data_IF_993775510188
#
_entry.id   IF_993775510188
#
_cell.length_a   1.000
_cell.length_b   1.000
_cell.length_c   1.000
_cell.angle_alpha   90.00
_cell.angle_beta   90.00
_cell.angle_gamma   90.00
#
_symmetry.space_group_name_H-M   'P 1'
#
loop_
_entity.id
_entity.type
_entity.pdbx_description
1 polymer ?
#
# COMPACT_ATOMS: atom_id res chain seq x y z
N UNK A 1 -10.01 12.03 -22.41
CA UNK A 1 -9.16 12.25 -21.24
C UNK A 1 -9.59 11.64 -19.87
N UNK A 2 -8.41 10.61 -19.86
CA UNK A 2 -9.02 9.73 -18.78
C UNK A 2 -9.04 10.41 -17.38
N UNK A 3 -10.27 10.33 -16.78
CA UNK A 3 -10.18 10.63 -15.24
C UNK A 3 -9.02 10.22 -14.19
N UNK A 4 -8.23 11.19 -14.28
CA UNK A 4 -6.81 11.02 -13.05
C UNK A 4 -7.28 10.38 -11.60
N UNK A 5 -7.41 9.37 -11.28
CA UNK A 5 -7.85 8.81 -10.31
C UNK A 5 -6.64 9.92 -9.48
N UNK A 6 -6.90 10.52 -7.85
CA UNK A 6 -6.18 10.99 -7.40
C UNK A 6 -5.34 10.16 -6.13
N UNK A 7 -4.16 9.96 -6.37
CA UNK A 7 -2.97 9.14 -6.02
C UNK A 7 -3.31 9.10 -4.24
N UNK A 8 -3.67 8.20 -3.72
CA UNK A 8 -4.07 7.45 -3.13
C UNK A 8 -2.81 6.79 -2.35
N UNK A 9 -2.56 6.40 -0.44
CA UNK A 9 -0.93 5.53 -0.08
C UNK A 9 -0.98 4.64 -1.08
N UNK A 10 0.12 4.20 -1.24
CA UNK A 10 0.61 2.93 -2.20
C UNK A 10 0.17 2.95 -3.35
N UNK A 11 -0.52 3.64 -4.15
CA UNK A 11 -0.67 4.10 -5.48
C UNK A 11 1.11 3.99 -6.25
N UNK A 12 0.88 3.38 -7.54
CA UNK A 12 2.27 3.65 -8.13
C UNK A 12 2.22 4.88 -9.12
N UNK A 13 3.15 5.55 -9.20
CA UNK A 13 3.09 6.41 -9.91
C UNK A 13 4.41 6.05 -10.58
N UNK A 14 3.87 6.41 -12.35
CA UNK A 14 4.77 6.36 -13.54
C UNK A 14 5.48 7.76 -13.49
N UNK A 15 6.83 7.84 -13.89
CA UNK A 15 7.21 9.10 -13.45
C UNK A 15 7.34 9.23 -15.26
N UNK A 16 7.60 10.57 -15.96
CA UNK A 16 7.50 11.01 -17.09
C UNK A 16 9.10 11.07 -17.73
N UNK A 17 9.86 11.92 -16.23
CA UNK A 17 11.33 11.51 -15.99
C UNK A 17 11.64 11.61 -14.63
N UNK A 18 12.66 10.80 -14.56
CA UNK A 18 13.47 10.66 -13.04
C UNK A 18 13.60 11.93 -12.45
N UNK A 19 14.47 13.01 -13.71
CA UNK A 19 14.62 14.65 -13.19
C UNK A 19 13.21 15.21 -12.62
N UNK A 20 12.09 15.08 -13.05
CA UNK A 20 10.93 15.31 -12.18
C UNK A 20 10.56 15.14 -11.04
N UNK A 21 11.91 14.43 -10.16
CA UNK A 21 11.77 14.53 -8.74
C UNK A 21 12.65 15.40 -7.68
N UNK A 22 11.85 15.71 -7.05
CA UNK A 22 12.58 16.92 -6.17
C UNK A 22 12.68 15.73 -4.72
N UNK A 23 14.27 16.19 -4.14
CA UNK A 23 15.21 15.48 -2.87
C UNK A 23 15.25 17.08 -2.33
N UNK A 24 15.02 16.52 -0.87
CA UNK A 24 15.78 17.03 0.05
C UNK A 24 17.36 16.86 0.62
N UNK A 25 18.24 16.04 0.03
CA UNK A 25 19.04 15.69 0.09
C UNK A 25 19.88 15.17 -1.09
N UNK A 26 21.19 14.55 -1.66
CA UNK A 26 21.67 14.50 -2.61
C UNK A 26 21.15 12.93 -2.60
N UNK A 27 20.48 12.12 -3.79
CA UNK A 27 19.98 11.03 -4.29
C UNK A 27 21.09 10.17 -4.14
N UNK A 28 20.92 8.75 -3.36
CA UNK A 28 21.85 7.32 -3.72
C UNK A 28 22.39 7.14 -4.63
N UNK A 29 23.44 6.60 -5.02
CA UNK A 29 23.59 6.34 -6.01
C UNK A 29 23.05 5.30 -7.21
N UNK A 30 22.41 4.41 -6.39
CA UNK A 30 21.66 3.17 -7.17
C UNK A 30 20.38 4.17 -7.24
N UNK A 31 19.52 4.96 -7.82
CA UNK A 31 18.46 5.26 -7.21
C UNK A 31 18.00 5.66 -9.19
N UNK A 32 19.12 6.23 -9.65
CA UNK A 32 19.26 6.15 -11.43
C UNK A 32 19.27 5.12 -12.14
N UNK A 33 19.88 4.25 -11.71
CA UNK A 33 19.61 2.56 -12.12
C UNK A 33 18.52 2.57 -12.00
N UNK A 34 17.90 2.20 -10.46
CA UNK A 34 16.74 1.86 -10.59
C UNK A 34 15.47 2.45 -11.34
N UNK A 35 15.45 3.77 -11.42
CA UNK A 35 14.81 5.07 -12.01
C UNK A 35 14.94 4.25 -13.63
N UNK A 36 16.32 4.26 -13.95
CA UNK A 36 16.37 3.65 -15.98
C UNK A 36 15.56 2.40 -15.64
N UNK A 37 15.54 1.50 -14.91
CA UNK A 37 14.92 0.01 -15.59
C UNK A 37 13.57 -0.48 -15.49
N UNK A 38 13.02 0.41 -13.82
CA UNK A 38 11.75 0.81 -13.61
C UNK A 38 11.40 2.19 -13.58
N UNK A 39 10.77 2.80 -14.00
CA UNK A 39 10.47 4.61 -13.82
C UNK A 39 9.22 4.86 -12.90
N UNK A 40 8.48 3.66 -11.86
CA UNK A 40 7.72 3.93 -11.03
C UNK A 40 8.69 4.07 -9.69
N UNK A 41 7.67 4.75 -8.79
CA UNK A 41 7.56 5.30 -7.74
C UNK A 41 6.54 5.52 -6.78
N UNK A 42 6.64 5.07 -5.75
CA UNK A 42 5.22 4.55 -4.63
C UNK A 42 4.99 5.95 -3.89
N UNK A 43 3.10 5.91 -4.08
CA UNK A 43 2.95 6.96 -2.94
C UNK A 43 3.12 6.62 -1.60
N UNK A 44 3.77 7.31 -0.94
CA UNK A 44 3.70 8.02 0.70
C UNK A 44 2.83 8.61 1.52
N UNK A 45 2.52 7.80 2.54
CA UNK A 45 1.87 8.52 3.13
C UNK A 45 1.75 10.30 3.11
N UNK A 46 0.84 10.83 2.92
CA UNK A 46 0.92 12.61 2.36
C UNK A 46 1.30 13.14 3.93
N UNK A 47 2.12 13.85 3.79
CA UNK A 47 2.59 15.61 4.37
C UNK A 47 1.80 16.34 4.12
N UNK A 48 1.82 17.37 4.61
CA UNK A 48 1.12 18.97 4.18
C UNK A 48 2.24 19.39 3.58
N UNK A 49 1.97 19.10 1.78
CA UNK A 49 2.77 20.12 0.75
C UNK A 49 2.15 20.54 -0.49
N UNK A 50 1.75 21.42 -0.60
CA UNK A 50 0.65 21.84 -1.51
C UNK A 50 1.16 21.62 -2.90
N UNK A 51 2.24 21.24 -3.38
CA UNK A 51 1.85 21.55 -4.91
C UNK A 51 2.97 20.02 -5.19
N UNK A 52 3.19 19.00 -4.18
CA UNK A 52 3.85 17.63 -4.42
C UNK A 52 3.72 16.52 -3.41
N UNK A 53 3.77 15.20 -4.40
CA UNK A 53 3.07 14.17 -3.46
C UNK A 53 5.01 13.45 -3.06
N UNK A 54 4.26 12.99 -1.77
CA UNK A 54 6.06 11.92 -1.26
C UNK A 54 5.80 10.85 -1.55
N UNK A 55 7.15 10.28 -2.08
CA UNK A 55 7.03 8.82 -2.89
C UNK A 55 8.35 8.48 -2.87
N UNK A 56 7.85 7.14 -2.37
CA UNK A 56 9.30 6.00 -2.29
C UNK A 56 9.77 5.51 -3.41
N UNK A 57 11.04 5.40 -3.53
CA UNK A 57 11.94 4.73 -4.66
C UNK A 57 12.45 3.45 -4.34
N UNK A 58 12.09 2.52 -4.57
CA UNK A 58 12.67 1.12 -4.22
C UNK A 58 13.99 0.73 -5.38
N UNK A 59 15.02 0.20 -4.71
CA UNK A 59 16.26 -0.45 -4.96
C UNK A 59 16.10 -1.90 -4.97
N UNK A 60 17.11 -2.56 -5.72
CA UNK A 60 17.01 -3.68 -6.21
C UNK A 60 16.95 -4.52 -4.50
N UNK A 61 17.39 -4.54 -3.73
CA UNK A 61 17.29 -4.82 -2.79
C UNK A 61 16.46 -4.34 -1.56
N UNK A 62 15.63 -5.08 -0.23
CA UNK A 62 15.13 -4.22 0.18
C UNK A 62 15.45 -3.52 0.99
N UNK A 63 16.66 -2.91 1.68
CA UNK A 63 17.57 -1.77 2.33
C UNK A 63 17.39 -0.56 1.25
N UNK A 64 17.73 -1.08 0.34
CA UNK A 64 17.49 0.39 -1.08
C UNK A 64 16.53 0.74 -1.13
N UNK A 65 15.92 1.99 0.05
CA UNK A 65 14.42 2.67 -0.07
C UNK A 65 15.09 4.57 -0.02
N UNK A 66 14.62 5.36 -0.86
CA UNK A 66 14.70 6.43 -0.99
C UNK A 66 13.53 7.36 -0.69
N UNK A 67 13.63 8.78 -0.35
CA UNK A 67 12.34 9.46 -0.61
C UNK A 67 12.63 10.54 -0.94
N UNK A 68 11.72 10.95 -2.34
CA UNK A 68 11.26 12.00 -2.76
C UNK A 68 9.89 13.02 -3.08
N UNK A 69 9.99 13.67 -3.49
CA UNK A 69 9.03 14.43 -3.72
C UNK A 69 8.88 14.51 -5.38
N UNK A 70 7.16 14.33 -5.57
CA UNK A 70 7.11 14.62 -7.09
C UNK A 70 6.31 15.57 -7.32
N UNK A 71 6.36 16.45 -8.05
CA UNK A 71 5.05 17.32 -8.45
C UNK A 71 3.52 17.23 -9.04
N UNK A 72 2.65 17.75 -8.59
CA UNK A 72 1.61 17.65 -8.94
C UNK A 72 1.67 17.79 -10.94
N UNK A 73 1.50 16.84 -11.66
CA UNK A 73 1.41 16.33 -13.18
C UNK A 73 1.98 15.59 -12.95
N UNK A 74 3.15 15.60 -12.70
CA UNK A 74 4.42 15.23 -13.50
C UNK A 74 4.85 13.53 -13.66
N UNK A 75 3.48 12.53 -13.26
CA UNK A 75 3.15 11.70 -12.98
C UNK A 75 2.81 11.36 -14.47
N UNK A 76 3.11 10.34 -15.23
CA UNK A 76 2.48 9.76 -16.55
C UNK A 76 1.17 9.13 -16.62
N UNK A 77 1.07 8.23 -15.42
CA UNK A 77 0.41 7.10 -14.76
C UNK A 77 0.14 6.82 -13.28
N UNK A 78 -1.23 6.69 -12.86
CA UNK A 78 -1.51 6.49 -11.57
C UNK A 78 -1.74 5.07 -11.23
N UNK A 79 -1.73 4.10 -10.71
CA UNK A 79 -1.83 2.68 -10.50
C UNK A 79 -2.32 3.00 -9.48
N UNK A 80 -3.40 2.23 -8.58
CA UNK A 80 -3.77 2.27 -7.36
C UNK A 80 -4.10 0.45 -7.21
N UNK A 81 -3.75 0.16 -6.19
CA UNK A 81 -3.59 -1.15 -5.19
C UNK A 81 -5.25 -1.71 -6.36
N UNK A 82 -6.28 -1.12 -6.09
CA UNK A 82 -7.83 -1.47 -6.52
C UNK A 82 -7.93 -1.63 -7.33
N UNK A 83 -7.36 -0.45 -8.57
CA UNK A 83 -6.96 -0.73 -10.25
C UNK A 83 -7.15 -2.59 -10.08
N UNK A 84 -5.74 -2.86 -9.51
CA UNK A 84 -4.95 -3.94 -9.45
C UNK A 84 -5.75 -5.34 -9.69
N UNK A 85 -6.84 -5.00 -8.68
CA UNK A 85 -8.01 -6.18 -8.53
C UNK A 85 -9.23 -6.03 -9.63
N UNK A 86 -9.27 -4.87 -10.07
CA UNK A 86 -10.58 -4.41 -10.97
C UNK A 86 -10.29 -5.07 -12.68
N UNK A 87 -8.89 -5.33 -12.55
CA UNK A 87 -8.07 -5.63 -13.72
C UNK A 87 -8.09 -6.60 -13.38
N UNK A 88 -7.75 -7.66 -12.58
CA UNK A 88 -7.44 -9.17 -12.10
C UNK A 88 -5.90 -9.33 -12.90
N UNK A 89 -4.82 -8.30 -11.90
CA UNK A 89 -3.50 -8.21 -12.56
C UNK A 89 -3.04 -9.53 -12.56
N UNK A 90 -3.35 -9.94 -11.68
CA UNK A 90 -2.09 -11.37 -11.44
C UNK A 90 -2.79 -12.43 -12.19
N UNK A 91 -3.87 -12.24 -13.25
CA UNK A 91 -4.38 -13.52 -13.85
C UNK A 91 -3.58 -13.52 -15.32
N UNK A 92 -2.89 -12.52 -15.14
CA UNK A 92 -2.32 -11.86 -16.60
C UNK A 92 -0.32 -12.60 -16.49
N UNK A 93 -0.14 -13.13 -15.29
CA UNK A 93 1.12 -13.55 -15.00
C UNK A 93 1.28 -14.80 -15.69
N UNK A 94 2.68 -15.04 -16.06
CA UNK A 94 2.78 -16.58 -16.56
C UNK A 94 3.45 -17.39 -15.07
N UNK A 95 3.90 -16.68 -14.31
CA UNK A 95 4.68 -17.57 -13.32
C UNK A 95 3.49 -17.67 -11.66
N UNK A 96 2.14 -17.61 -11.99
CA UNK A 96 1.30 -16.75 -11.35
C UNK A 96 1.32 -18.49 -10.12
N UNK A 97 1.37 -19.24 -10.57
CA UNK A 97 1.49 -20.19 -10.10
C UNK A 97 2.96 -20.64 -9.04
N UNK A 98 4.13 -19.96 -9.28
CA UNK A 98 5.19 -20.36 -8.43
C UNK A 98 5.63 -19.12 -7.74
N UNK A 99 4.52 -18.05 -7.81
CA UNK A 99 5.16 -17.22 -6.34
C UNK A 99 3.95 -17.33 -5.41
N UNK A 100 4.44 -18.18 -4.24
CA UNK A 100 2.87 -17.68 -3.58
C UNK A 100 2.21 -16.62 -2.79
N UNK A 101 3.07 -15.68 -2.99
CA UNK A 101 1.98 -14.55 -2.48
C UNK A 101 1.24 -13.93 -3.63
N UNK A 102 1.27 -14.53 -5.06
CA UNK A 102 0.76 -14.22 -6.03
C UNK A 102 -0.24 -14.94 -6.34
N UNK A 103 -0.51 -16.21 -6.03
CA UNK A 103 -1.24 -17.46 -5.88
C UNK A 103 -2.31 -16.61 -5.53
N UNK A 104 -1.95 -16.42 -3.53
CA UNK A 104 -2.94 -16.60 -3.14
C UNK A 104 -3.67 -14.73 -3.10
N UNK A 105 -3.73 -14.32 -4.16
CA UNK A 105 -4.84 -13.49 -4.34
C UNK A 105 -5.91 -13.91 -4.65
N UNK A 106 -6.07 -14.51 -5.02
CA UNK A 106 -7.58 -15.46 -5.76
C UNK A 106 -8.21 -15.90 -4.26
N UNK A 107 -7.79 -16.63 -3.36
CA UNK A 107 -8.15 -16.73 -2.17
C UNK A 107 -8.23 -15.77 -1.24
N UNK A 108 -7.50 -14.89 -1.22
CA UNK A 108 -7.42 -13.07 -0.74
C UNK A 108 -9.19 -12.38 -1.29
N UNK A 109 -9.19 -12.72 -2.87
CA UNK A 109 -10.49 -11.86 -3.81
C UNK A 109 -11.51 -12.09 -2.82
N UNK A 110 -11.76 -13.71 -2.84
CA UNK A 110 -12.74 -14.68 -2.22
C UNK A 110 -13.46 -14.11 -1.23
N UNK A 111 -12.16 -14.19 0.08
CA UNK A 111 -12.38 -13.59 0.96
C UNK A 111 -12.85 -12.32 1.43
N UNK A 112 -13.12 -11.09 1.02
CA UNK A 112 -12.79 -10.02 0.99
C UNK A 112 -14.32 -9.91 0.11
N UNK A 113 -14.62 -10.63 -0.74
CA UNK A 113 -15.87 -10.71 -1.36
C UNK A 113 -17.07 -11.26 -0.47
N UNK A 114 -16.31 -11.88 0.18
CA UNK A 114 -17.58 -12.55 1.32
C UNK A 114 -18.12 -11.60 2.08
N UNK A 115 -16.66 -10.70 2.70
CA UNK A 115 -16.99 -9.51 3.82
C UNK A 115 -17.41 -8.67 3.41
N UNK A 116 -18.16 -8.35 2.04
CA UNK A 116 -18.62 -7.15 1.30
C UNK A 116 -17.51 -5.75 1.22
N UNK A 117 -16.19 -6.13 1.03
CA UNK A 117 -15.33 -5.34 0.62
C UNK A 117 -14.65 -5.40 -0.41
N UNK A 118 -15.24 -6.28 -1.70
CA UNK A 118 -15.17 -5.90 -2.75
C UNK A 118 -14.38 -3.87 -3.38
N UNK A 119 -13.53 -4.54 -4.25
CA UNK A 119 -13.34 -3.01 -4.90
C UNK A 119 -12.64 -1.96 -3.87
N UNK A 120 -12.93 -2.39 -2.73
CA UNK A 120 -11.77 -1.58 -1.54
C UNK A 120 -10.75 -1.87 -1.03
N UNK A 121 -9.99 -2.61 -1.26
CA UNK A 121 -8.87 -3.76 -1.39
C UNK A 121 -8.05 -3.65 -2.68
N UNK A 122 -6.67 -4.06 -2.48
CA UNK A 122 -5.71 -4.06 -3.38
C UNK A 122 -3.87 -4.80 -3.17
N UNK A 123 -3.77 -5.10 -3.65
CA UNK A 123 -1.89 -5.59 -2.91
C UNK A 123 -1.48 -4.73 -3.38
N UNK A 124 -0.39 -4.57 -2.42
CA UNK A 124 0.35 -3.36 -1.93
C UNK A 124 2.07 -4.01 -1.65
N UNK A 125 3.10 -3.73 -1.17
CA UNK A 125 4.45 -4.33 -1.74
C UNK A 125 5.33 -4.92 -2.49
N UNK A 126 5.94 -6.09 -2.63
CA UNK A 126 6.47 -6.51 -3.91
C UNK A 126 5.74 -6.95 -4.48
N UNK A 127 4.30 -7.77 -4.31
CA UNK A 127 3.77 -7.90 -5.71
C UNK A 127 2.60 -7.17 -5.95
N UNK A 128 2.22 -5.98 -5.42
CA UNK A 128 1.77 -4.73 -5.91
C UNK A 128 2.53 -4.39 -6.81
N UNK A 129 4.16 -4.08 -6.51
CA UNK A 129 4.74 -3.31 -7.42
C UNK A 129 5.16 -3.87 -8.62
N UNK A 130 5.47 -5.05 -8.24
CA UNK A 130 5.65 -6.28 -9.84
C UNK A 130 4.43 -6.22 -10.49
N UNK A 131 2.93 -6.35 -10.27
CA UNK A 131 1.60 -6.08 -11.04
C UNK A 131 1.45 -5.22 -11.68
N UNK A 132 2.25 -3.92 -11.19
CA UNK A 132 1.62 -2.89 -11.89
C UNK A 132 3.24 -2.39 -12.74
N UNK A 133 4.76 -2.71 -12.13
CA UNK A 133 5.75 -2.32 -13.14
C UNK A 133 5.43 -3.54 -14.09
N UNK A 134 5.66 -4.69 -13.93
CA UNK A 134 5.60 -5.99 -14.93
C UNK A 134 7.59 -6.33 -14.66
N UNK A 135 7.97 -5.71 -13.19
CA UNK A 135 9.23 -5.59 -13.03
C UNK A 135 9.50 -6.77 -11.87
N UNK A 136 10.03 -7.86 -11.91
CA UNK A 136 9.82 -9.02 -11.01
C UNK A 136 10.75 -8.27 -9.59
N UNK A 137 9.48 -8.31 -8.33
CA UNK A 137 10.21 -7.52 -7.26
C UNK A 137 9.48 -8.57 -5.94
N UNK A 138 8.99 -9.70 -6.46
CA UNK A 138 8.30 -10.75 -5.90
C UNK A 138 8.99 -12.07 -6.18
N UNK A 139 9.63 -12.50 -4.14
CA UNK A 139 10.01 -13.82 -4.22
C UNK A 139 9.43 -15.33 -3.49
N UNK A 140 9.67 -16.50 -3.80
CA UNK A 140 9.15 -17.35 -3.00
C UNK A 140 8.81 -17.11 -1.21
N UNK A 141 9.75 -16.40 -0.75
CA UNK A 141 9.42 -16.36 0.70
C UNK A 141 8.56 -14.84 1.13
N UNK A 142 8.19 -13.91 0.10
CA UNK A 142 7.34 -12.78 0.06
C UNK A 142 6.29 -12.93 0.79
N UNK A 143 5.90 -12.04 1.80
CA UNK A 143 4.23 -12.02 2.42
C UNK A 143 3.66 -11.21 1.18
N UNK A 144 2.50 -11.21 1.46
CA UNK A 144 1.39 -10.56 0.89
C UNK A 144 1.20 -9.16 1.28
N UNK A 145 1.35 -8.09 0.95
CA UNK A 145 0.75 -6.78 1.76
C UNK A 145 -0.25 -6.86 0.86
N UNK A 146 -1.37 -6.39 1.56
CA UNK A 146 -2.67 -5.66 1.60
C UNK A 146 -3.52 -4.64 2.02
N UNK A 147 -3.90 -3.82 1.22
CA UNK A 147 -4.56 -2.24 1.46
C UNK A 147 -5.74 -2.07 1.36
N UNK A 148 -6.26 -2.46 2.33
CA UNK A 148 -7.79 -1.95 2.63
C UNK A 148 -8.13 -0.60 2.66
N UNK A 149 -8.89 -0.13 2.39
CA UNK A 149 -9.50 1.17 2.12
C UNK A 149 -11.04 1.11 3.10
N UNK A 150 -10.38 1.80 4.25
CA UNK A 150 -11.40 1.71 5.89
C UNK A 150 -11.97 3.30 5.72
N UNK A 151 -12.57 3.73 4.72
CA UNK A 151 -13.49 5.28 4.70
C UNK A 151 -14.55 4.92 5.98
N UNK A 152 -15.30 3.93 6.41
CA UNK A 152 -16.50 3.81 7.36
C UNK A 152 -16.12 3.38 8.89
N UNK A 153 -16.00 3.45 9.78
CA UNK A 153 -15.66 2.27 10.56
C UNK A 153 -16.01 0.71 10.95
N UNK A 154 -14.80 -0.18 10.93
CA UNK A 154 -15.28 -1.37 11.01
C UNK A 154 -15.78 -2.29 12.43
N UNK A 155 -16.44 -2.96 12.65
CA UNK A 155 -16.83 -3.17 14.43
C UNK A 155 -15.42 -4.17 14.38
N UNK A 156 -14.45 -4.27 15.35
CA UNK A 156 -13.89 -5.18 15.65
C UNK A 156 -13.97 -7.04 15.85
N UNK A 157 -15.27 -7.34 15.53
CA UNK A 157 -15.74 -8.67 15.30
C UNK A 157 -15.54 -8.93 13.86
N UNK A 158 -15.95 -7.98 13.22
CA UNK A 158 -15.78 -8.00 11.93
C UNK A 158 -14.47 -8.48 11.21
N UNK A 159 -13.62 -7.19 12.07
CA UNK A 159 -11.78 -7.24 11.48
C UNK A 159 -11.61 -8.47 12.57
N UNK A 160 -12.18 -8.88 13.16
CA UNK A 160 -11.47 -10.47 13.85
C UNK A 160 -11.68 -11.57 12.74
N UNK A 161 -13.06 -12.05 12.58
CA UNK A 161 -13.56 -12.43 11.57
C UNK A 161 -12.52 -12.16 10.17
N UNK A 162 -12.18 -11.44 9.65
CA UNK A 162 -11.57 -11.56 8.21
C UNK A 162 -10.29 -11.44 8.44
N UNK A 163 -9.74 -10.91 9.84
CA UNK A 163 -8.57 -11.48 10.34
C UNK A 163 -8.20 -13.14 10.40
N UNK A 164 -9.10 -13.64 10.76
CA UNK A 164 -8.58 -15.05 10.99
C UNK A 164 -9.12 -15.83 9.66
N UNK A 165 -9.56 -15.46 8.76
CA UNK A 165 -9.97 -16.18 7.39
C UNK A 165 -8.75 -16.01 7.12
N UNK A 166 -8.16 -14.72 6.75
CA UNK A 166 -7.09 -14.31 5.88
C UNK A 166 -5.29 -14.95 6.80
N UNK A 167 -5.52 -15.04 8.24
CA UNK A 167 -4.41 -16.15 8.41
C UNK A 167 -4.45 -17.08 8.16
N UNK A 168 -5.40 -18.31 8.05
CA UNK A 168 -5.75 -19.59 7.77
C UNK A 168 -5.18 -19.42 6.33
N UNK A 169 -4.33 -18.78 5.76
CA UNK A 169 -3.85 -19.06 3.98
C UNK A 169 -2.53 -19.74 4.44
N UNK A 170 -1.83 -20.09 3.44
CA UNK A 170 -0.55 -20.60 3.80
C UNK A 170 0.38 -19.43 3.42
N UNK A 171 0.06 -18.12 3.11
CA UNK A 171 0.65 -17.28 3.15
C UNK A 171 0.59 -16.12 3.88
N UNK A 172 1.08 -15.54 4.43
CA UNK A 172 1.10 -14.74 5.49
C UNK A 172 0.55 -13.46 4.73
N UNK A 173 -0.43 -12.92 5.31
CA UNK A 173 -1.18 -11.35 4.28
C UNK A 173 -1.06 -10.36 5.57
N UNK A 174 -0.36 -9.07 5.41
CA UNK A 174 -0.14 -8.37 6.07
C UNK A 174 -1.52 -7.30 5.65
N UNK A 175 -2.20 -6.69 6.18
CA UNK A 175 -3.15 -5.75 5.72
C UNK A 175 -3.53 -4.70 6.66
N UNK A 176 -3.55 -3.72 5.74
CA UNK A 176 -3.43 -2.16 6.11
C UNK A 176 -4.48 -1.72 5.97
N UNK A 177 -5.88 -1.52 7.09
CA UNK A 177 -6.71 -0.85 7.03
C UNK A 177 -6.37 0.82 7.12
N UNK A 178 -6.65 1.27 5.98
CA UNK A 178 -6.78 3.13 5.43
C UNK A 178 -7.70 3.70 6.03
N UNK A 179 -7.75 4.36 6.99
CA UNK A 179 -8.93 4.70 7.83
C UNK A 179 -8.32 6.44 7.21
N UNK A 180 -9.53 7.63 8.02
CA UNK A 180 -9.46 8.41 7.31
C UNK A 180 -7.96 9.67 8.00
N UNK A 181 -7.57 9.07 9.31
CA UNK A 181 -6.89 9.58 10.39
C UNK A 181 -5.48 8.88 10.30
N UNK A 182 -5.18 7.67 9.36
CA UNK A 182 -4.39 6.92 8.68
C UNK A 182 -4.12 5.33 9.04
N UNK A 183 -3.12 4.60 8.76
CA UNK A 183 -2.98 2.99 8.38
C UNK A 183 -3.12 2.80 9.98
N UNK A 184 -3.80 1.78 10.28
CA UNK A 184 -3.74 0.97 11.10
C UNK A 184 -3.14 -0.97 10.53
N UNK A 185 -2.49 -1.54 11.01
CA UNK A 185 -2.36 -3.02 10.89
C UNK A 185 -4.22 -3.81 11.51
N UNK A 186 -4.22 -4.61 10.37
CA UNK A 186 -5.35 -5.06 10.72
C UNK A 186 -5.77 -6.15 11.96
N UNK A 187 -4.21 -6.92 11.79
CA UNK A 187 -4.05 -7.93 12.94
C UNK A 187 -3.95 -7.38 14.60
N UNK A 188 -3.22 -6.00 14.08
CA UNK A 188 -3.64 -5.07 15.79
C UNK A 188 -4.84 -4.51 16.27
N UNK A 189 -5.87 -3.96 15.26
CA UNK A 189 -7.04 -3.87 15.22
C UNK A 189 -8.06 -4.90 15.79
N UNK A 190 -7.56 -6.52 15.29
CA UNK A 190 -8.72 -7.49 15.26
C UNK A 190 -8.47 -7.81 16.86
N UNK A 191 -7.05 -7.67 17.57
CA UNK A 191 -6.82 -8.62 18.52
C UNK A 191 -6.53 -7.37 19.82
N UNK A 192 -6.38 -6.42 19.52
CA UNK A 192 -6.13 -5.50 20.77
C UNK A 192 -7.59 -4.74 21.06
N UNK A 193 -7.66 -4.90 22.73
CA UNK A 193 -9.03 -4.20 22.66
C UNK A 193 -8.76 -2.51 23.43
N UNK A 194 -7.39 -2.30 23.30
CA UNK A 194 -6.95 -0.77 24.30
C UNK A 194 -6.67 0.07 22.76
N UNK A 195 -5.70 0.76 23.22
CA UNK A 195 -5.01 1.87 21.95
C UNK A 195 -4.26 1.20 21.07
N UNK A 196 -4.26 1.09 19.85
CA UNK A 196 -3.47 0.69 19.02
C UNK A 196 -2.82 1.55 17.98
N UNK A 197 -1.83 1.57 17.12
CA UNK A 197 -0.37 1.96 17.03
C UNK A 197 -1.19 3.11 15.13
N UNK A 198 -1.60 4.05 15.37
CA UNK A 198 -2.14 4.73 13.99
C UNK A 198 -1.09 5.48 13.59
N UNK A 199 -0.20 4.67 12.19
CA UNK A 199 0.32 5.66 10.97
C UNK A 199 -0.53 6.81 10.60
N UNK A 200 -0.68 7.92 11.14
CA UNK A 200 -1.18 8.83 10.61
C UNK A 200 0.25 10.08 9.80
N UNK A 201 -0.07 11.13 8.69
CA UNK A 201 0.60 11.68 8.26
C UNK A 201 1.36 12.57 8.69
N UNK A 202 0.85 12.56 10.25
CA UNK A 202 2.14 13.89 11.21
C UNK A 202 3.16 12.39 11.93
N UNK A 203 3.21 11.37 12.08
CA UNK A 203 3.60 10.50 12.64
C UNK A 203 2.96 8.97 13.08
N UNK A 204 3.26 8.54 13.55
CA UNK A 204 2.95 7.41 14.79
C UNK A 204 2.32 8.37 16.19
N UNK A 205 0.80 7.82 16.44
CA UNK A 205 0.26 7.90 17.47
C UNK A 205 -0.50 6.66 17.76
N UNK A 206 -0.76 6.72 18.95
CA UNK A 206 -2.25 5.59 19.56
C UNK A 206 -3.45 6.52 19.76
N UNK A 207 -3.66 5.12 19.43
CA UNK A 207 -5.44 5.58 18.84
C UNK A 207 -6.87 4.78 19.62
N UNK A 208 -7.52 4.80 20.19
CA UNK A 208 -8.55 3.71 20.65
C UNK A 208 -9.47 3.16 19.85
N UNK A 209 -9.86 4.66 19.03
CA UNK A 209 -10.73 4.71 17.77
C UNK A 209 -10.00 4.98 16.36
N UNK A 210 -9.37 4.62 15.30
CA UNK A 210 -8.26 5.17 14.50
C UNK A 210 -9.52 6.04 13.45
N UNK A 211 -10.74 5.58 13.60
CA UNK A 211 -11.70 6.29 12.84
C UNK A 211 -11.85 8.05 13.60
N UNK A 212 -11.76 7.83 14.60
CA UNK A 212 -11.35 9.44 15.34
C UNK A 212 -10.45 10.02 15.17
N UNK A 213 -10.44 11.48 14.92
CA UNK A 213 -9.34 12.37 15.02
C UNK A 213 -9.16 12.85 16.03
N UNK A 214 -9.39 12.64 17.26
CA UNK A 214 -9.40 13.08 18.81
C UNK A 214 -8.31 12.49 19.14
N UNK A 215 -7.14 13.12 18.77
CA UNK A 215 -5.91 12.70 20.24
C UNK A 215 -6.83 11.89 21.29
N UNK A 216 -6.76 11.23 22.37
CA UNK A 216 -6.83 11.15 23.59
C UNK A 216 -5.61 11.30 24.07
N UNK A 217 -5.02 12.57 24.75
CA UNK A 217 -4.28 13.20 25.55
C UNK A 217 -3.90 12.20 25.97
N UNK A 218 -2.22 11.49 25.98
CA UNK A 218 -1.40 10.74 27.26
C UNK A 218 -2.18 11.15 28.55
N UNK A 219 -2.33 10.65 29.75
CA UNK A 219 -2.61 11.24 30.69
C UNK A 219 -0.87 11.55 31.27
N UNK A 220 -0.92 12.21 31.91
CA UNK A 220 0.28 12.70 32.60
C UNK A 220 0.79 12.13 33.19
#
# INVERSE_FOLDING_TARGET
>A
MSAHSVPTVHSLLRLCSADALEWESDPPEWVSESLSRTPFVVMRRPLPRPEAFPVGIRGAVRSQRAAAWIPVGAAQECITPQMLVAQHAWRQRRDFAIMPAVAALEEVAAIFDGHGLAGRWGPGGSVGFELASGVASTTPSSDLDVVLVAAASMARADAARLYAELSALKVKIDVWLETPYGAVALAEYAESVDAILVRSPQGPRLARDPWRGHLEASPA
#
